data_IF_402054726513
#
_entry.id   IF_402054726513
#
_cell.length_a   1.000
_cell.length_b   1.000
_cell.length_c   1.000
_cell.angle_alpha   90.00
_cell.angle_beta   90.00
_cell.angle_gamma   90.00
#
_symmetry.space_group_name_H-M   'P 1'
#
loop_
_entity.id
_entity.type
_entity.pdbx_description
1 polymer ?
#
# COMPACT_ATOMS: atom_id res chain seq x y z
N UNK A 1 -18.00 6.19 -4.65
CA UNK A 1 -17.22 5.54 -3.52
C UNK A 1 -17.07 5.06 -2.24
N UNK A 2 -16.83 3.87 -2.27
CA UNK A 2 -16.92 3.42 -1.21
C UNK A 2 -15.98 2.98 -0.31
N UNK A 3 -16.54 3.72 1.36
CA UNK A 3 -15.47 3.68 2.19
C UNK A 3 -15.36 2.27 2.92
N UNK A 4 -13.69 2.35 3.03
CA UNK A 4 -13.09 1.15 3.43
C UNK A 4 -12.36 1.70 4.88
N UNK A 5 -12.43 0.63 5.80
CA UNK A 5 -11.69 0.43 6.96
C UNK A 5 -10.22 -0.34 7.01
N UNK A 6 -8.81 0.06 7.37
CA UNK A 6 -7.77 -0.44 7.22
C UNK A 6 -7.63 -1.56 9.02
N UNK A 7 -7.28 -2.54 8.61
CA UNK A 7 -6.42 -2.77 10.05
C UNK A 7 -5.80 -2.35 10.91
N UNK A 8 -5.99 -2.96 12.61
CA UNK A 8 -5.04 -1.70 12.55
C UNK A 8 -3.83 -2.52 12.29
N UNK A 9 -2.88 -1.84 12.66
CA UNK A 9 -1.65 -1.91 12.61
C UNK A 9 -0.98 -1.98 11.09
N UNK A 10 -1.93 -2.32 10.28
CA UNK A 10 -1.89 -1.67 8.65
C UNK A 10 -1.13 -2.91 7.86
N UNK A 11 -0.06 -2.48 6.85
CA UNK A 11 0.33 -4.07 6.81
C UNK A 11 1.32 -4.84 7.35
N UNK A 12 1.21 -4.91 7.94
CA UNK A 12 2.21 -5.24 9.66
C UNK A 12 1.15 -6.73 10.03
N UNK A 13 -0.15 -5.84 9.72
CA UNK A 13 -1.31 -7.10 10.22
C UNK A 13 -2.17 -7.79 9.41
N UNK A 14 -1.61 -7.22 8.00
CA UNK A 14 -2.77 -7.40 6.85
C UNK A 14 -2.30 -6.57 5.44
N UNK A 15 -1.51 -7.78 4.99
CA UNK A 15 -1.05 -7.06 3.50
C UNK A 15 -2.07 -7.17 2.46
N UNK A 16 -3.10 -5.81 2.92
CA UNK A 16 -4.05 -5.10 1.81
C UNK A 16 -3.81 -3.92 1.21
N UNK A 17 -4.83 -3.55 0.16
CA UNK A 17 -4.36 -1.96 -0.49
C UNK A 17 -4.78 -1.16 -0.07
N UNK A 18 -5.70 -1.49 1.08
CA UNK A 18 -6.68 -0.41 2.05
C UNK A 18 -5.24 -0.24 3.55
N UNK A 19 -5.13 -1.10 3.87
CA UNK A 19 -3.69 -0.77 4.54
C UNK A 19 -2.29 -0.44 3.93
N UNK A 20 -2.58 -0.52 2.97
CA UNK A 20 -0.98 0.05 1.98
C UNK A 20 -1.44 1.71 1.61
N UNK A 21 -2.60 1.97 1.86
CA UNK A 21 -3.11 3.35 1.29
C UNK A 21 -2.91 4.51 2.64
N UNK A 22 -3.29 3.71 3.82
CA UNK A 22 -3.43 4.52 5.56
C UNK A 22 -2.05 4.77 5.90
N UNK A 23 -1.15 3.25 5.39
CA UNK A 23 0.42 3.20 5.91
C UNK A 23 1.44 4.16 5.22
N UNK A 24 1.26 4.82 3.91
CA UNK A 24 1.84 5.47 3.05
C UNK A 24 1.32 6.98 3.42
N UNK A 25 -0.02 7.37 3.72
CA UNK A 25 -0.35 8.41 4.47
C UNK A 25 0.49 8.86 6.05
N UNK A 26 0.26 7.80 6.51
CA UNK A 26 1.18 8.06 8.21
C UNK A 26 2.35 8.42 8.12
N UNK A 27 3.13 7.21 7.05
CA UNK A 27 5.15 7.50 7.09
C UNK A 27 5.02 8.81 6.21
N UNK A 28 4.03 9.69 5.24
CA UNK A 28 4.14 10.68 5.05
C UNK A 28 3.73 11.83 5.97
N UNK A 29 3.37 11.40 6.94
CA UNK A 29 3.10 12.65 8.15
C UNK A 29 1.53 13.21 7.57
N UNK A 30 1.18 12.58 6.91
CA UNK A 30 -0.58 12.68 6.76
C UNK A 30 -1.68 12.22 7.40
N UNK A 31 -2.96 12.63 7.33
CA UNK A 31 -4.06 12.03 7.89
C UNK A 31 -4.29 10.56 7.60
N UNK A 32 -4.64 10.00 8.20
CA UNK A 32 -4.41 8.23 7.87
C UNK A 32 -6.00 8.08 7.19
N UNK A 33 -6.01 9.05 5.76
CA UNK A 33 -6.87 8.39 4.91
C UNK A 33 -6.48 8.60 3.49
N UNK A 34 -6.42 7.49 2.67
CA UNK A 34 -6.56 7.85 1.19
C UNK A 34 -7.42 7.11 0.06
N UNK A 35 -7.16 7.85 -1.23
CA UNK A 35 -8.12 7.46 -2.12
C UNK A 35 -6.68 5.60 -2.74
N UNK A 36 -8.34 5.04 -3.15
CA UNK A 36 -7.43 3.52 -4.19
C UNK A 36 -8.33 4.07 -5.07
N UNK A 37 -7.45 3.49 -6.56
CA UNK A 37 -7.90 3.13 -7.72
C UNK A 37 -7.08 1.98 -7.98
N UNK A 38 -8.03 1.03 -8.84
CA UNK A 38 -7.55 -0.24 -9.60
C UNK A 38 -7.07 0.26 -10.35
N UNK A 39 -5.98 -0.35 -11.08
CA UNK A 39 -5.73 -0.24 -12.46
C UNK A 39 -6.40 -1.40 -13.40
N UNK A 40 -6.80 -0.86 -14.53
CA UNK A 40 -7.56 -1.79 -15.13
C UNK A 40 -6.95 -2.23 -16.63
N UNK A 41 -6.88 -3.54 -17.14
CA UNK A 41 -6.32 -3.56 -18.62
C UNK A 41 -7.03 -2.64 -19.73
N UNK A 42 -6.93 -2.35 -20.89
CA UNK A 42 -7.58 -1.35 -21.62
C UNK A 42 -8.43 -2.56 -22.28
N UNK A 43 -9.38 -3.86 -22.42
CA UNK A 43 -9.74 -4.61 -22.78
C UNK A 43 -11.28 -4.71 -22.19
N UNK A 44 -11.80 -5.22 -23.63
CA UNK A 44 -13.38 -5.48 -23.62
C UNK A 44 -14.14 -5.83 -22.00
N UNK A 45 -13.27 -6.61 -21.23
CA UNK A 45 -13.65 -6.82 -19.44
C UNK A 45 -13.47 -5.71 -18.50
N UNK A 46 -12.07 -5.28 -18.79
CA UNK A 46 -11.59 -4.34 -17.98
C UNK A 46 -10.84 -5.13 -16.86
N UNK A 47 -10.54 -6.19 -17.44
CA UNK A 47 -9.37 -6.97 -16.50
C UNK A 47 -8.54 -6.12 -15.43
N UNK A 48 -7.96 -6.95 -14.47
CA UNK A 48 -7.05 -6.53 -13.75
C UNK A 48 -5.58 -6.05 -14.03
N UNK A 49 -5.47 -5.21 -14.44
CA UNK A 49 -3.97 -4.84 -14.31
C UNK A 49 -2.61 -5.68 -13.94
N UNK A 50 -2.01 -6.63 -14.18
CA UNK A 50 -0.91 -7.35 -13.47
C UNK A 50 0.40 -6.71 -13.41
N UNK A 51 1.59 -7.45 -12.51
CA UNK A 51 2.53 -6.82 -12.19
C UNK A 51 3.45 -6.12 -13.61
N UNK A 52 3.58 -6.53 -14.75
CA UNK A 52 4.19 -6.17 -15.72
C UNK A 52 3.51 -5.14 -16.36
N UNK A 53 1.92 -5.56 -16.53
CA UNK A 53 1.63 -4.17 -17.08
C UNK A 53 1.35 -2.86 -16.05
N UNK A 54 1.35 -2.76 -15.36
CA UNK A 54 1.62 -1.68 -13.99
C UNK A 54 3.07 -1.56 -14.19
N UNK A 55 4.01 -2.02 -13.96
CA UNK A 55 5.00 -1.65 -14.37
C UNK A 55 5.78 -0.68 -15.89
N UNK A 56 4.83 -1.24 -16.68
CA UNK A 56 4.79 -0.34 -18.06
C UNK A 56 4.14 0.78 -17.71
N UNK A 57 3.03 1.16 -17.23
CA UNK A 57 2.24 1.76 -17.03
C UNK A 57 3.19 2.96 -15.82
N UNK A 58 3.77 2.66 -14.55
CA UNK A 58 4.22 3.54 -13.96
C UNK A 58 5.59 4.17 -14.89
N UNK A 59 6.24 3.37 -15.85
CA UNK A 59 7.12 4.04 -16.32
C UNK A 59 6.83 5.33 -18.07
N UNK A 60 5.77 4.73 -18.53
CA UNK A 60 4.83 5.55 -19.08
C UNK A 60 4.65 7.03 -18.79
N UNK A 61 4.22 6.87 -17.33
CA UNK A 61 4.01 8.14 -16.78
C UNK A 61 4.72 8.33 -15.73
N UNK A 62 5.97 8.36 -15.51
CA UNK A 62 6.71 8.57 -14.36
C UNK A 62 6.29 8.28 -13.04
N UNK A 63 5.97 7.28 -12.79
CA UNK A 63 5.15 6.89 -11.99
C UNK A 63 5.87 6.43 -10.99
N UNK A 64 6.18 6.56 -9.62
CA UNK A 64 6.42 5.69 -8.38
C UNK A 64 5.78 4.16 -8.67
N UNK A 65 7.01 3.25 -8.65
CA UNK A 65 5.69 1.62 -8.02
C UNK A 65 6.48 0.79 -6.72
N UNK A 66 5.69 0.69 -6.15
CA UNK A 66 6.20 -0.32 -5.23
C UNK A 66 5.43 -1.71 -4.79
N UNK A 67 5.84 -2.41 -4.03
CA UNK A 67 4.77 -3.34 -4.02
C UNK A 67 4.68 -3.49 -2.23
N UNK A 68 3.45 -3.92 -1.82
CA UNK A 68 3.26 -4.35 -0.29
C UNK A 68 4.38 -4.91 0.28
N UNK A 69 5.03 -5.85 -0.26
CA UNK A 69 6.41 -6.61 0.30
C UNK A 69 7.23 -5.95 0.91
N UNK A 70 7.61 -4.48 -0.01
CA UNK A 70 8.26 -3.79 -0.10
C UNK A 70 8.18 -2.77 1.28
N UNK A 71 6.83 -2.22 1.46
CA UNK A 71 6.39 -1.34 2.08
C UNK A 71 6.19 -2.34 3.75
N UNK A 72 5.74 -3.58 3.74
CA UNK A 72 6.17 -4.51 4.96
C UNK A 72 7.61 -4.63 5.51
N UNK A 73 8.52 -4.69 4.35
CA UNK A 73 9.85 -4.99 5.24
C UNK A 73 10.46 -3.69 5.15
N UNK A 74 9.68 -2.34 4.44
CA UNK A 74 10.24 -0.91 5.02
C UNK A 74 10.06 -0.81 6.63
N UNK A 75 8.72 -1.06 7.43
CA UNK A 75 8.31 -1.29 8.42
C UNK A 75 9.15 -1.96 9.12
N UNK A 76 9.20 -3.24 8.86
CA UNK A 76 9.66 -4.20 9.80
C UNK A 76 10.98 -3.67 10.44
N UNK A 77 11.57 -3.08 8.64
CA UNK A 77 12.78 -2.61 9.47
C UNK A 77 13.37 -1.14 10.10
N UNK A 78 11.33 -0.57 10.23
CA UNK A 78 12.26 0.39 10.42
C UNK A 78 11.38 0.88 11.99
N UNK A 79 10.35 0.40 12.30
CA UNK A 79 9.52 -0.22 13.01
C UNK A 79 9.73 -1.37 14.35
N UNK A 80 10.07 -2.41 13.50
CA UNK A 80 10.32 -3.42 14.64
C UNK A 80 11.52 -3.24 15.78
N UNK A 81 11.89 -2.82 16.06
CA UNK A 81 12.53 -2.42 17.11
C UNK A 81 11.64 -1.41 17.79
N UNK A 82 10.92 -0.43 17.23
CA UNK A 82 10.24 -0.02 18.04
C UNK A 82 8.97 -0.44 18.69
N UNK A 83 8.54 -1.55 17.89
CA UNK A 83 7.67 -2.45 17.95
C UNK A 83 8.12 -3.54 19.34
N UNK A 84 9.12 -3.98 19.31
CA UNK A 84 9.71 -4.71 20.47
C UNK A 84 9.32 -3.90 22.00
N UNK A 85 10.02 -2.74 21.42
CA UNK A 85 9.90 -1.45 22.99
C UNK A 85 7.80 -1.26 23.23
N UNK A 86 7.52 -1.17 22.09
CA UNK A 86 6.25 -0.45 22.38
C UNK A 86 5.39 -1.86 22.97
N UNK A 87 5.69 -3.30 21.83
CA UNK A 87 5.01 -4.34 22.59
C UNK A 87 4.61 -4.48 23.88
N UNK A 88 5.74 -3.84 24.87
CA UNK A 88 6.14 -4.29 26.21
C UNK A 88 4.68 -3.24 27.30
N UNK A 89 4.62 -2.51 26.12
CA UNK A 89 3.45 -1.40 27.12
C UNK A 89 2.09 -2.26 26.57
#
# INVERSE_FOLDING_TARGET
MVPLRARPGGVLTRRGHTETAVDLCTLAGLPRAGLLCELVNDDEVGSMMRRDACRAFADRFGIPMISVAMLVEYRERTEGRQQDTTAAL
#
